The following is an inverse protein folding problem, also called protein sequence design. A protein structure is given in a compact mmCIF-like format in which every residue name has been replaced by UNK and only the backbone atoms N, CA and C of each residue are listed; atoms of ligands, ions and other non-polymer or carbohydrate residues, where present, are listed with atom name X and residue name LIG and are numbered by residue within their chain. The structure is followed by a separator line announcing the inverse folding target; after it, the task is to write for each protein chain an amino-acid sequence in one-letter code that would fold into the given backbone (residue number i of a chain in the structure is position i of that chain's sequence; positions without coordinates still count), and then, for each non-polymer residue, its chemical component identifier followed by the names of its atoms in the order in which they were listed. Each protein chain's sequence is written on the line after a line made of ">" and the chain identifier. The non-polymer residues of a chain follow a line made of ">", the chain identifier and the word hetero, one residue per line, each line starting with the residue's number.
data_IF_940869141936
#
_entry.id   IF_940869141936
#
_cell.length_a   1.000
_cell.length_b   1.000
_cell.length_c   1.000
_cell.angle_alpha   90.00
_cell.angle_beta   90.00
_cell.angle_gamma   90.00
#
_symmetry.space_group_name_H-M   'P 1'
#
loop_
_entity.id
_entity.type
_entity.pdbx_description
1 polymer ?
#
# COMPACT_ATOMS: atom_id res chain seq x y z
N UNK A 1 50.15 23.48 -63.01
CA UNK A 1 51.21 23.37 -62.21
C UNK A 1 51.09 24.15 -60.78
N UNK A 2 51.83 23.73 -59.92
CA UNK A 2 51.16 22.54 -58.88
C UNK A 2 50.97 23.08 -57.59
N UNK A 3 51.01 22.19 -56.68
CA UNK A 3 51.76 20.84 -56.32
C UNK A 3 50.87 20.53 -54.97
N UNK A 4 50.17 19.05 -55.01
CA UNK A 4 50.16 18.37 -53.29
C UNK A 4 51.50 18.46 -52.92
N UNK A 5 52.15 18.41 -51.95
CA UNK A 5 52.40 16.74 -51.17
C UNK A 5 52.03 16.24 -49.79
N UNK A 6 51.83 14.99 -50.08
CA UNK A 6 51.95 14.55 -48.73
C UNK A 6 52.99 14.19 -48.16
N UNK A 7 53.65 13.78 -46.89
CA UNK A 7 52.83 12.60 -46.12
C UNK A 7 53.74 12.75 -44.45
N UNK A 8 52.90 12.35 -43.35
CA UNK A 8 53.90 11.70 -42.32
C UNK A 8 52.80 11.49 -41.16
N UNK A 9 52.61 10.38 -40.71
CA UNK A 9 52.22 9.75 -39.60
C UNK A 9 53.29 8.96 -38.63
N UNK A 10 53.65 9.04 -37.60
CA UNK A 10 52.78 8.16 -36.71
C UNK A 10 52.61 8.71 -35.05
N UNK A 11 51.63 7.79 -34.02
CA UNK A 11 51.48 7.83 -33.00
C UNK A 11 49.70 8.59 -32.30
N UNK A 12 49.57 8.24 -31.71
CA UNK A 12 49.07 6.97 -30.83
C UNK A 12 48.46 6.84 -29.80
N UNK A 13 47.33 5.72 -30.11
CA UNK A 13 46.70 5.49 -28.54
C UNK A 13 45.24 6.49 -28.32
N UNK A 14 44.07 5.19 -29.27
CA UNK A 14 43.22 4.89 -28.80
C UNK A 14 42.24 5.64 -27.48
N UNK A 15 41.43 6.04 -27.66
CA UNK A 15 40.05 5.69 -27.37
C UNK A 15 40.06 5.27 -25.87
N UNK A 16 39.53 6.33 -24.91
CA UNK A 16 38.04 6.17 -23.86
C UNK A 16 37.67 6.57 -23.16
N UNK A 17 36.26 6.71 -23.81
CA UNK A 17 35.13 6.95 -23.44
C UNK A 17 34.51 7.11 -22.00
N UNK A 18 35.21 8.33 -21.24
CA UNK A 18 34.38 7.71 -19.76
C UNK A 18 33.61 8.69 -19.53
N UNK A 19 32.63 7.89 -19.42
CA UNK A 19 30.74 8.35 -19.28
C UNK A 19 30.93 9.54 -18.10
N UNK A 20 30.33 10.73 -18.00
CA UNK A 20 30.07 11.52 -16.33
C UNK A 20 29.02 10.67 -15.69
N UNK A 21 29.27 10.23 -14.62
CA UNK A 21 28.61 9.15 -13.68
C UNK A 21 28.18 10.91 -12.75
N UNK A 22 27.17 11.55 -12.78
CA UNK A 22 26.64 12.56 -11.83
C UNK A 22 26.07 11.72 -10.54
N UNK A 23 27.15 11.66 -9.44
CA UNK A 23 26.96 11.37 -8.54
C UNK A 23 25.84 12.65 -8.04
N UNK A 24 24.60 13.07 -8.17
CA UNK A 24 23.98 13.92 -7.48
C UNK A 24 23.69 13.85 -5.93
N UNK A 25 24.82 14.01 -4.84
CA UNK A 25 24.45 14.38 -3.95
C UNK A 25 23.76 15.31 -3.46
N UNK A 26 22.72 14.55 -2.72
CA UNK A 26 21.24 15.60 -1.51
C UNK A 26 21.89 16.15 -0.51
N UNK A 27 21.73 17.33 0.00
CA UNK A 27 21.95 17.42 1.09
C UNK A 27 21.06 16.79 1.91
N UNK A 28 21.46 16.81 3.51
CA UNK A 28 20.51 15.94 4.07
C UNK A 28 19.15 17.48 4.79
N UNK A 29 18.25 16.39 5.09
CA UNK A 29 17.32 17.40 6.03
C UNK A 29 16.21 15.85 6.06
N UNK A 30 16.26 15.86 7.15
CA UNK A 30 15.36 14.73 8.14
C UNK A 30 13.94 14.93 7.71
N UNK A 31 13.06 13.89 6.63
CA UNK A 31 12.14 13.82 6.32
C UNK A 31 12.38 12.56 5.95
N UNK A 32 11.35 11.34 6.15
CA UNK A 32 11.42 10.11 5.34
C UNK A 32 10.95 10.50 4.20
N UNK A 33 12.28 9.88 3.13
CA UNK A 33 12.15 10.05 1.65
C UNK A 33 10.68 9.15 1.30
N UNK A 34 10.19 9.73 0.30
CA UNK A 34 9.18 8.96 -0.40
C UNK A 34 10.06 7.56 -1.17
N UNK A 35 9.91 6.39 -0.71
CA UNK A 35 10.27 5.03 -1.23
C UNK A 35 9.06 4.31 -1.92
N UNK A 36 9.72 3.99 -3.58
CA UNK A 36 8.70 3.27 -4.24
C UNK A 36 8.19 2.18 -3.85
N UNK A 37 7.26 1.61 -3.53
CA UNK A 37 6.69 0.29 -3.16
C UNK A 37 5.46 0.11 -3.41
N UNK A 38 4.89 -1.18 -3.76
CA UNK A 38 3.77 -1.78 -3.68
C UNK A 38 2.56 -1.42 -4.95
N UNK A 39 3.35 -1.03 -5.82
CA UNK A 39 2.70 -0.80 -7.16
C UNK A 39 2.79 0.79 -7.01
N UNK A 40 3.29 1.11 -6.52
CA UNK A 40 3.53 2.86 -6.15
C UNK A 40 4.97 3.44 -6.73
N UNK A 41 5.20 3.98 -7.95
CA UNK A 41 6.07 4.50 -8.71
C UNK A 41 6.76 5.83 -8.55
N UNK A 42 7.94 6.31 -8.73
CA UNK A 42 8.19 7.70 -8.69
C UNK A 42 7.45 8.42 -9.62
N UNK A 43 6.93 9.83 -9.10
CA UNK A 43 6.53 10.26 -10.02
C UNK A 43 6.60 12.16 -9.71
N UNK A 44 6.06 13.00 -10.44
CA UNK A 44 6.46 14.11 -10.33
C UNK A 44 5.27 15.27 -10.04
N UNK A 45 4.90 16.05 -9.17
CA UNK A 45 3.61 17.08 -8.95
C UNK A 45 4.24 18.25 -8.50
N UNK A 46 3.89 19.89 -9.02
CA UNK A 46 4.26 20.71 -8.81
C UNK A 46 5.41 21.42 -8.04
N UNK A 47 6.44 20.40 -8.78
CA UNK A 47 7.82 21.24 -8.57
C UNK A 47 8.70 19.76 -7.21
N UNK A 48 7.78 18.81 -7.07
CA UNK A 48 8.03 18.01 -5.78
C UNK A 48 8.24 16.31 -6.34
N UNK A 49 8.79 15.81 -5.46
CA UNK A 49 8.58 14.40 -5.82
C UNK A 49 7.72 13.88 -5.43
N UNK A 50 6.72 12.83 -5.88
CA UNK A 50 5.42 12.46 -5.56
C UNK A 50 5.44 10.37 -5.79
N UNK A 51 4.86 9.37 -5.17
CA UNK A 51 4.58 8.11 -5.34
C UNK A 51 3.13 8.08 -6.00
N UNK A 52 2.86 7.42 -7.18
CA UNK A 52 2.01 7.16 -8.05
C UNK A 52 1.77 6.12 -8.08
N UNK A 53 0.20 5.37 -8.17
CA UNK A 53 -0.23 4.12 -8.12
C UNK A 53 -1.42 4.55 -9.37
N UNK A 54 -0.93 3.40 -10.53
CA UNK A 54 -1.50 2.97 -11.56
C UNK A 54 -2.77 1.57 -11.18
N UNK A 55 -3.85 2.40 -11.24
CA UNK A 55 -4.66 1.17 -11.59
C UNK A 55 -5.02 0.16 -12.52
N UNK A 56 -4.70 0.80 -13.61
CA UNK A 56 -4.47 -0.22 -14.79
C UNK A 56 -3.32 -1.55 -14.99
N UNK A 57 -2.33 -1.06 -14.57
CA UNK A 57 -1.22 -2.37 -14.02
C UNK A 57 -1.26 -2.54 -12.69
N UNK A 58 -1.54 -2.36 -11.90
CA UNK A 58 -2.33 -2.90 -10.37
C UNK A 58 -3.25 -3.26 -9.90
N UNK A 59 -4.40 -3.03 -10.73
CA UNK A 59 -5.88 -4.59 -10.60
C UNK A 59 -6.09 -4.81 -11.85
N UNK A 60 -5.25 -5.72 -12.13
CA UNK A 60 -5.58 -6.41 -13.51
C UNK A 60 -6.79 -7.47 -13.68
N UNK A 61 -6.97 -8.17 -12.52
CA UNK A 61 -7.91 -9.67 -12.08
C UNK A 61 -9.03 -9.42 -12.44
N UNK A 62 -9.73 -7.96 -12.17
CA UNK A 62 -11.17 -8.06 -12.99
C UNK A 62 -11.88 -8.40 -14.19
N UNK A 63 -12.62 -9.22 -14.44
CA UNK A 63 -12.91 -9.50 -15.74
C UNK A 63 -14.16 -8.39 -16.34
N UNK A 64 -14.00 -7.43 -15.66
CA UNK A 64 -15.30 -5.87 -16.45
C UNK A 64 -13.80 -5.13 -16.84
N UNK A 65 -14.58 -4.49 -17.81
CA UNK A 65 -13.53 -3.34 -18.45
C UNK A 65 -13.68 -2.10 -17.86
N UNK A 66 -12.91 -1.41 -18.22
CA UNK A 66 -12.62 0.11 -17.55
C UNK A 66 -13.82 0.60 -18.44
N UNK A 67 -14.54 1.42 -17.72
CA UNK A 67 -15.47 2.86 -18.52
C UNK A 67 -14.67 3.66 -19.13
N UNK A 68 -13.66 4.21 -19.28
CA UNK A 68 -12.69 5.08 -19.34
C UNK A 68 -11.05 4.73 -19.55
N UNK A 69 -10.14 4.87 -20.18
CA UNK A 69 -9.16 5.07 -20.43
C UNK A 69 -8.37 6.64 -19.48
N UNK A 70 -9.20 7.11 -18.98
CA UNK A 70 -9.10 8.56 -18.29
C UNK A 70 -9.21 8.23 -16.99
N UNK A 71 -8.21 7.70 -15.91
CA UNK A 71 -8.54 8.00 -15.01
C UNK A 71 -8.75 8.68 -13.62
N UNK A 72 -9.64 8.58 -12.58
CA UNK A 72 -10.13 9.40 -11.61
C UNK A 72 -8.91 9.36 -10.77
N UNK A 73 -8.31 10.54 -10.76
CA UNK A 73 -7.08 10.45 -9.78
C UNK A 73 -7.24 11.36 -8.57
N UNK A 74 -6.83 10.68 -7.24
CA UNK A 74 -7.29 10.54 -6.32
C UNK A 74 -5.74 11.19 -5.04
N UNK A 75 -5.91 11.84 -4.25
CA UNK A 75 -4.69 11.89 -3.65
C UNK A 75 -4.51 12.05 -2.05
N UNK A 76 -3.14 11.75 -1.48
CA UNK A 76 -3.11 11.21 -0.48
C UNK A 76 -1.68 11.79 -0.19
N UNK A 77 -1.67 12.13 1.53
CA UNK A 77 -0.63 12.02 2.21
C UNK A 77 -0.10 11.56 3.21
N UNK A 78 1.14 11.35 3.47
CA UNK A 78 1.90 10.53 4.61
C UNK A 78 1.68 11.09 6.32
N UNK A 79 0.73 12.50 5.99
CA UNK A 79 0.05 13.22 7.47
C UNK A 79 0.79 14.19 7.57
N UNK A 80 0.41 15.12 8.72
CA UNK A 80 1.33 16.13 9.58
C UNK A 80 1.85 16.13 10.66
N UNK A 81 2.13 14.27 11.02
CA UNK A 81 2.55 14.19 12.59
C UNK A 81 4.10 13.56 12.13
N UNK A 82 5.13 13.46 12.83
CA UNK A 82 5.93 13.13 12.67
C UNK A 82 5.84 11.50 12.84
N UNK A 83 5.15 10.75 13.37
CA UNK A 83 4.69 9.24 13.71
C UNK A 83 4.03 8.56 12.27
N UNK A 84 3.75 9.35 11.13
CA UNK A 84 2.86 9.19 10.39
C UNK A 84 4.05 8.98 8.98
N UNK A 85 4.46 10.32 8.96
CA UNK A 85 5.43 10.86 8.07
C UNK A 85 6.55 10.17 7.60
N UNK A 86 7.25 9.67 8.73
CA UNK A 86 8.39 8.17 8.51
C UNK A 86 8.08 7.16 8.05
N UNK A 87 6.64 6.69 7.83
CA UNK A 87 6.19 5.69 7.34
C UNK A 87 5.66 5.24 6.38
N UNK A 88 6.14 5.65 5.12
CA UNK A 88 5.78 6.32 3.64
C UNK A 88 5.23 4.54 3.19
N UNK A 89 6.28 3.61 3.43
CA UNK A 89 6.22 1.97 3.29
C UNK A 89 4.75 2.02 3.79
N UNK A 90 4.37 2.31 4.84
CA UNK A 90 3.23 1.58 5.20
C UNK A 90 1.64 2.54 4.65
N UNK A 91 2.11 3.47 4.36
CA UNK A 91 1.30 3.95 3.23
C UNK A 91 0.71 2.94 2.33
N UNK A 92 1.72 3.28 1.44
CA UNK A 92 1.84 2.27 -0.11
C UNK A 92 1.61 1.09 0.06
N UNK A 93 1.66 0.10 1.38
CA UNK A 93 0.88 -1.28 1.64
C UNK A 93 -0.13 -1.13 1.50
N UNK A 94 -0.58 -0.46 2.41
CA UNK A 94 -2.15 -0.19 2.74
C UNK A 94 -3.35 0.65 1.28
N UNK A 95 -2.42 1.20 0.94
CA UNK A 95 -3.20 1.67 -0.16
C UNK A 95 -3.41 1.32 -1.33
N UNK A 96 -2.24 0.39 -1.67
CA UNK A 96 -2.28 -0.71 -2.63
C UNK A 96 -3.34 -1.65 -2.35
N UNK A 97 -3.61 -2.31 -0.95
CA UNK A 97 -4.41 -3.42 -0.94
C UNK A 97 -5.89 -2.51 -1.01
N UNK A 98 -5.98 -1.19 -0.39
CA UNK A 98 -7.13 -0.98 -0.33
C UNK A 98 -7.67 -0.33 -2.35
N UNK A 99 -6.74 0.32 -3.05
CA UNK A 99 -7.04 0.61 -4.32
C UNK A 99 -7.58 -0.61 -5.33
N UNK A 100 -6.53 -1.59 -5.17
CA UNK A 100 -6.40 -2.73 -5.75
C UNK A 100 -8.44 -3.01 -5.48
N UNK A 101 -8.48 -3.43 -4.04
CA UNK A 101 -10.03 -4.04 -3.92
C UNK A 101 -11.20 -2.95 -4.44
N UNK A 102 -10.62 -1.76 -4.32
CA UNK A 102 -12.10 -1.00 -5.37
C UNK A 102 -11.83 -0.71 -6.54
N UNK A 103 -10.54 -0.93 -7.04
CA UNK A 103 -10.51 -0.85 -8.56
C UNK A 103 -10.64 -2.69 -9.23
N UNK A 104 -11.55 -3.32 -8.19
CA UNK A 104 -12.45 -4.40 -8.35
C UNK A 104 -13.78 -4.61 -8.92
N UNK A 105 -14.51 -3.60 -8.17
CA UNK A 105 -15.74 -3.04 -7.99
C UNK A 105 -16.00 -2.25 -9.23
N UNK A 106 -17.62 -3.03 -9.50
CA UNK A 106 -18.00 -2.39 -10.65
C UNK A 106 -18.44 -0.95 -10.58
N UNK A 107 -19.07 -0.04 -11.62
CA UNK A 107 -19.25 1.20 -11.22
C UNK A 107 -20.55 1.31 -10.04
N UNK A 108 -21.33 1.05 -10.63
CA UNK A 108 -22.65 0.55 -9.91
C UNK A 108 -22.14 -0.24 -8.21
N UNK A 109 -21.59 -1.01 -8.11
CA UNK A 109 -21.20 -1.49 -6.81
C UNK A 109 -20.54 -0.61 -5.75
N UNK A 110 -18.97 0.11 -6.36
CA UNK A 110 -18.78 1.07 -5.73
C UNK A 110 -19.38 2.64 -5.43
N UNK A 111 -20.77 3.31 -6.26
CA UNK A 111 -21.88 4.05 -5.64
C UNK A 111 -22.35 3.26 -4.83
N UNK A 112 -22.97 2.72 -4.96
CA UNK A 112 -23.84 1.72 -3.80
C UNK A 112 -23.39 1.28 -2.30
N UNK A 113 -21.84 1.72 -2.39
CA UNK A 113 -21.23 1.41 -1.42
C UNK A 113 -20.93 3.03 -0.69
N UNK A 114 -20.49 3.66 -1.22
CA UNK A 114 -20.30 4.75 -1.57
C UNK A 114 -21.74 5.54 -0.56
N UNK A 115 -22.40 5.42 -1.35
CA UNK A 115 -24.15 5.95 -0.74
C UNK A 115 -24.03 5.27 0.73
N UNK A 116 -24.38 3.83 0.92
CA UNK A 116 -24.29 3.35 2.27
C UNK A 116 -23.39 3.55 3.41
N UNK A 117 -22.09 3.86 2.86
CA UNK A 117 -21.57 4.17 3.89
C UNK A 117 -21.72 5.45 4.49
N UNK A 118 -22.17 6.84 3.62
CA UNK A 118 -22.58 7.90 4.16
C UNK A 118 -23.40 7.57 4.98
N UNK A 119 -24.43 6.78 4.56
CA UNK A 119 -25.82 6.72 5.44
C UNK A 119 -25.78 5.77 6.57
N UNK A 120 -24.79 5.00 6.81
CA UNK A 120 -24.98 3.91 7.65
C UNK A 120 -23.52 3.98 8.81
N UNK A 121 -22.58 4.82 8.36
CA UNK A 121 -20.80 5.16 8.88
C UNK A 121 -20.36 3.36 8.40
N UNK A 122 -19.17 3.24 9.05
CA UNK A 122 -18.46 1.91 8.53
C UNK A 122 -19.08 0.81 9.75
N UNK A 123 -19.17 -0.11 8.95
CA UNK A 123 -19.67 -1.71 9.61
C UNK A 123 -18.85 -2.09 10.46
N UNK A 124 -19.26 -2.21 11.81
CA UNK A 124 -18.51 -3.06 12.89
C UNK A 124 -17.81 -4.22 12.04
N UNK A 125 -17.06 -4.86 12.94
CA UNK A 125 -16.02 -5.85 12.88
C UNK A 125 -17.12 -7.51 13.09
N UNK A 126 -17.10 -7.99 11.99
CA UNK A 126 -17.69 -9.46 12.09
C UNK A 126 -17.37 -10.46 13.56
N UNK A 127 -18.12 -11.51 13.72
CA UNK A 127 -17.80 -12.26 14.98
C UNK A 127 -16.74 -12.83 14.39
N UNK A 128 -16.84 -13.34 13.33
CA UNK A 128 -15.86 -14.12 12.22
C UNK A 128 -14.60 -13.38 12.18
N UNK A 129 -14.72 -12.12 12.20
CA UNK A 129 -13.72 -10.93 11.58
C UNK A 129 -12.65 -10.83 13.16
N UNK A 130 -13.14 -10.45 14.32
CA UNK A 130 -12.57 -10.81 15.26
C UNK A 130 -12.18 -11.86 15.89
N UNK A 131 -12.32 -13.34 15.49
CA UNK A 131 -12.18 -14.41 15.86
C UNK A 131 -10.86 -15.10 14.89
N UNK A 132 -11.09 -14.35 13.90
CA UNK A 132 -9.69 -14.58 12.81
C UNK A 132 -8.64 -13.59 13.35
N UNK A 133 -8.47 -12.52 13.96
CA UNK A 133 -7.81 -11.83 15.07
C UNK A 133 -7.20 -11.78 15.80
N UNK A 134 -8.28 -12.56 16.84
CA UNK A 134 -7.76 -13.37 18.23
C UNK A 134 -6.57 -14.40 17.49
N UNK A 135 -6.82 -15.22 16.51
CA UNK A 135 -6.27 -16.73 16.06
C UNK A 135 -5.27 -15.98 15.29
N UNK A 136 -5.04 -14.78 14.48
CA UNK A 136 -3.90 -14.28 14.75
C UNK A 136 -2.60 -13.86 15.47
N UNK A 137 -3.27 -13.64 16.62
CA UNK A 137 -2.31 -12.89 17.91
C UNK A 137 -2.01 -14.20 18.54
N UNK A 138 -2.75 -15.06 18.71
CA UNK A 138 -2.18 -16.23 19.40
C UNK A 138 -1.50 -16.69 18.71
N UNK A 139 -0.87 -17.02 17.39
CA UNK A 139 -0.16 -17.68 16.46
C UNK A 139 1.22 -16.82 16.76
N UNK A 140 0.96 -15.70 16.69
CA UNK A 140 2.03 -14.66 16.90
C UNK A 140 2.63 -14.98 18.24
N UNK A 141 1.60 -15.08 19.32
CA UNK A 141 1.97 -15.53 20.58
C UNK A 141 3.03 -16.98 20.83
N UNK A 142 2.45 -18.00 20.08
CA UNK A 142 2.78 -19.35 19.92
C UNK A 142 4.36 -19.25 19.20
N UNK A 143 4.52 -18.76 18.52
CA UNK A 143 5.74 -18.25 17.59
C UNK A 143 6.73 -17.41 18.62
N UNK A 144 7.07 -16.18 19.33
CA UNK A 144 7.33 -15.62 19.92
C UNK A 144 8.49 -16.52 21.42
N UNK A 145 7.30 -17.87 21.40
CA UNK A 145 7.54 -18.87 22.76
C UNK A 145 8.50 -19.87 21.81
N UNK A 146 7.62 -20.64 20.77
CA UNK A 146 8.33 -21.41 20.32
C UNK A 146 9.58 -21.60 19.60
N UNK A 147 9.14 -20.26 18.66
CA UNK A 147 10.38 -20.24 17.58
C UNK A 147 11.43 -19.05 18.42
N UNK A 148 11.48 -18.27 18.86
CA UNK A 148 12.25 -16.98 19.69
C UNK A 148 12.52 -17.28 20.87
N UNK A 149 12.18 -18.13 21.78
CA UNK A 149 12.15 -18.64 22.77
C UNK A 149 12.27 -17.73 23.97
N UNK A 150 10.90 -16.68 24.02
CA UNK A 150 10.57 -16.16 25.25
C UNK A 150 9.90 -16.45 25.86
N UNK A 151 10.24 -15.97 27.36
CA UNK A 151 8.97 -16.15 28.24
C UNK A 151 7.72 -16.31 28.15
N UNK A 152 6.65 -16.85 28.60
CA UNK A 152 5.58 -16.67 28.29
C UNK A 152 4.94 -15.44 28.95
N UNK A 153 5.58 -14.56 30.07
CA UNK A 153 5.06 -13.35 30.02
C UNK A 153 5.63 -12.41 29.08
N UNK A 154 6.72 -12.55 28.77
CA UNK A 154 7.23 -11.64 27.95
C UNK A 154 6.50 -11.29 26.21
N UNK A 155 6.18 -12.86 25.87
CA UNK A 155 5.20 -13.04 24.70
C UNK A 155 3.85 -12.37 25.11
N UNK A 156 2.98 -12.60 26.32
CA UNK A 156 1.73 -12.32 26.27
C UNK A 156 1.86 -10.43 26.17
N UNK A 157 2.92 -9.59 26.46
CA UNK A 157 3.30 -8.28 27.22
C UNK A 157 3.48 -7.49 25.69
N UNK A 158 4.43 -8.72 24.64
CA UNK A 158 4.63 -8.09 22.99
C UNK A 158 3.32 -8.09 22.40
N UNK A 159 2.86 -9.12 22.53
CA UNK A 159 1.39 -9.76 21.91
C UNK A 159 0.26 -8.47 22.34
N UNK A 160 0.17 -7.96 23.16
CA UNK A 160 -0.65 -6.84 23.39
C UNK A 160 -0.35 -5.40 22.80
N UNK A 161 0.81 -5.69 23.30
CA UNK A 161 1.93 -4.33 22.39
C UNK A 161 1.07 -4.23 20.99
N UNK A 162 1.27 -5.25 20.64
CA UNK A 162 1.25 -5.47 18.88
C UNK A 162 -0.27 -5.64 18.52
N UNK A 163 -0.92 -6.32 19.57
CA UNK A 163 -2.64 -5.78 19.65
C UNK A 163 -3.27 -4.52 19.15
N UNK A 164 -2.35 -3.75 19.95
CA UNK A 164 -3.25 -2.56 20.04
C UNK A 164 -2.42 -1.54 19.24
N UNK A 165 -1.74 -2.14 17.81
CA UNK A 165 -0.90 -1.01 17.72
C UNK A 165 -1.61 -1.70 16.28
N UNK A 166 -2.10 -2.76 15.98
CA UNK A 166 -2.67 -3.50 14.73
C UNK A 166 -4.33 -3.40 14.60
N UNK A 167 -4.50 -3.19 13.29
CA UNK A 167 -5.88 -3.56 13.17
C UNK A 167 -6.01 -3.87 11.22
N UNK A 168 -6.94 -4.78 11.90
CA UNK A 168 -7.60 -5.45 10.37
C UNK A 168 -7.86 -4.51 9.19
N UNK A 169 -7.40 -4.81 8.15
CA UNK A 169 -7.86 -4.10 7.00
C UNK A 169 -9.07 -4.51 5.87
N UNK A 170 -10.07 -3.85 5.96
CA UNK A 170 -10.97 -3.94 5.32
C UNK A 170 -10.79 -3.01 4.16
N UNK A 171 -10.90 -3.97 2.99
CA UNK A 171 -9.55 -3.22 1.94
C UNK A 171 -11.04 -2.01 0.86
N UNK A 172 -11.72 -2.20 0.85
CA UNK A 172 -12.28 -1.54 0.42
C UNK A 172 -13.48 -0.48 1.03
N UNK A 173 -13.44 -0.63 2.83
CA UNK A 173 -14.43 0.13 3.41
C UNK A 173 -13.93 1.46 3.77
N UNK A 174 -12.76 2.14 3.68
CA UNK A 174 -12.32 3.64 3.60
C UNK A 174 -13.75 4.46 2.92
N UNK A 175 -13.76 3.98 1.91
CA UNK A 175 -15.25 4.43 0.80
C UNK A 175 -16.21 4.16 0.65
N UNK A 176 -16.47 2.72 0.33
CA UNK A 176 -17.26 2.10 1.09
C UNK A 176 -18.09 1.46 1.94
N UNK A 177 -18.89 1.28 1.86
CA UNK A 177 -19.51 -0.01 3.05
C UNK A 177 -19.90 -0.76 2.60
N UNK A 178 -19.10 -1.83 2.97
CA UNK A 178 -19.10 -3.46 2.73
C UNK A 178 -18.82 -4.16 3.81
N UNK A 179 -19.63 -5.25 3.79
CA UNK A 179 -19.13 -6.38 4.71
C UNK A 179 -18.05 -6.83 3.64
N UNK A 180 -16.99 -6.15 3.73
CA UNK A 180 -15.85 -6.39 3.05
C UNK A 180 -15.85 -7.63 4.11
N UNK A 181 -14.91 -9.01 3.57
CA UNK A 181 -14.53 -10.12 4.14
C UNK A 181 -13.20 -8.99 4.36
N UNK A 182 -12.37 -9.48 5.95
CA UNK A 182 -10.77 -9.03 5.61
C UNK A 182 -10.32 -9.71 4.45
N UNK A 183 -8.98 -8.71 4.26
CA UNK A 183 -8.87 -9.56 2.95
C UNK A 183 -7.80 -10.74 3.33
N UNK A 184 -7.88 -11.82 2.86
CA UNK A 184 -7.19 -13.16 3.53
C UNK A 184 -5.75 -13.49 2.45
N UNK A 185 -4.64 -13.56 3.65
CA UNK A 185 -3.61 -13.56 2.80
C UNK A 185 -3.90 -15.24 2.54
N UNK A 186 -2.67 -16.17 1.63
CA UNK A 186 -3.05 -16.87 0.85
C UNK A 186 -2.98 -18.30 2.08
N UNK A 187 -2.17 -17.81 3.32
CA UNK A 187 -2.40 -18.73 4.95
C UNK A 187 -3.50 -18.36 5.81
N UNK A 188 -4.37 -17.98 4.96
CA UNK A 188 -5.99 -18.00 5.78
C UNK A 188 -5.74 -16.96 6.73
N UNK A 189 -4.43 -15.96 6.90
CA UNK A 189 -4.82 -15.10 7.95
C UNK A 189 -5.30 -13.48 7.38
N UNK A 190 -6.55 -12.76 8.38
CA UNK A 190 -7.22 -11.22 7.84
C UNK A 190 -5.49 -10.43 7.58
N UNK A 191 -5.71 -9.36 6.39
CA UNK A 191 -4.64 -8.55 6.14
C UNK A 191 -4.74 -7.53 7.26
N UNK A 192 -3.52 -7.21 7.83
CA UNK A 192 -3.49 -6.28 8.88
C UNK A 192 -2.59 -5.39 8.91
N UNK A 193 -2.89 -4.00 9.21
CA UNK A 193 -2.27 -3.05 9.13
C UNK A 193 -2.01 -2.02 10.49
N UNK A 194 -0.98 -1.38 10.27
CA UNK A 194 -0.86 -0.43 11.04
C UNK A 194 -1.88 0.66 11.88
N UNK A 195 -2.38 1.10 13.08
CA UNK A 195 -3.83 1.50 13.37
C UNK A 195 -3.37 3.14 12.82
N UNK A 196 -2.35 4.21 13.23
CA UNK A 196 -1.91 5.33 12.87
C UNK A 196 -2.10 5.68 11.22
N UNK A 197 -1.65 4.59 10.76
CA UNK A 197 -1.46 5.09 9.19
C UNK A 197 -2.62 4.63 8.76
N UNK A 198 -3.43 3.62 9.18
CA UNK A 198 -5.11 3.84 9.02
C UNK A 198 -5.91 4.52 9.05
N UNK A 199 -5.78 5.17 9.97
CA UNK A 199 -6.70 6.09 10.42
C UNK A 199 -6.64 7.09 9.34
N UNK A 200 -5.01 7.91 9.53
CA UNK A 200 -4.18 8.73 8.52
C UNK A 200 -5.29 8.61 7.41
N UNK A 201 -4.93 7.57 6.44
CA UNK A 201 -5.69 7.54 5.36
C UNK A 201 -6.80 7.87 5.31
N UNK A 202 -7.83 6.91 6.26
CA UNK A 202 -8.97 7.09 6.60
C UNK A 202 -9.44 9.06 6.67
N UNK A 203 -9.11 9.62 7.60
CA UNK A 203 -9.21 10.53 7.55
C UNK A 203 -8.94 11.66 6.49
N UNK A 204 -8.20 11.44 5.18
CA UNK A 204 -8.02 11.86 3.53
C UNK A 204 -9.39 10.79 2.94
N UNK A 205 -10.20 10.26 3.56
CA UNK A 205 -11.23 9.30 2.33
C UNK A 205 -12.59 10.49 1.63
N UNK A 206 -12.65 11.10 2.21
CA UNK A 206 -14.15 12.17 1.92
C UNK A 206 -13.65 12.17 0.27
N UNK A 207 -12.60 13.67 0.20
CA UNK A 207 -12.82 13.82 -1.29
C UNK A 207 -12.41 12.71 -2.05
N UNK A 208 -11.60 11.67 -2.09
CA UNK A 208 -11.66 10.50 -2.94
C UNK A 208 -13.00 10.11 -3.21
N UNK A 209 -14.23 9.72 -1.95
CA UNK A 209 -15.09 9.06 -1.89
C UNK A 209 -16.10 10.31 -2.97
N UNK A 210 -15.61 11.47 -2.81
CA UNK A 210 -16.51 12.54 -3.73
C UNK A 210 -15.93 12.36 -5.38
N UNK A 211 -15.29 11.95 -5.71
CA UNK A 211 -14.77 12.09 -6.89
C UNK A 211 -14.74 10.81 -7.73
N UNK A 212 -14.87 9.64 -7.15
CA UNK A 212 -15.31 8.16 -6.96
C UNK A 212 -16.58 8.20 -7.54
N UNK A 213 -17.44 8.82 -6.59
CA UNK A 213 -18.92 9.04 -6.66
C UNK A 213 -19.79 9.46 -8.21
N UNK A 214 -18.84 11.02 -8.64
CA UNK A 214 -18.97 11.81 -9.28
C UNK A 214 -18.66 11.10 -10.53
N UNK A 215 -17.57 10.20 -10.67
CA UNK A 215 -17.38 9.04 -11.23
C UNK A 215 -18.09 8.49 -11.81
N UNK A 216 -18.59 7.39 -11.06
CA UNK A 216 -19.66 6.25 -11.46
C UNK A 216 -20.57 6.80 -11.81
N UNK A 217 -21.51 8.11 -11.11
CA UNK A 217 -22.65 9.20 -11.88
C UNK A 217 -22.68 9.29 -12.91
N UNK A 218 -21.29 9.49 -13.20
CA UNK A 218 -20.96 9.95 -14.94
C UNK A 218 -21.51 8.90 -16.13
N UNK A 219 -21.02 7.52 -15.51
CA UNK A 219 -21.65 6.28 -16.14
C UNK A 219 -22.91 6.17 -16.60
N UNK A 220 -23.41 5.73 -17.68
CA UNK A 220 -24.80 5.64 -17.92
C UNK A 220 -25.49 4.83 -16.79
N UNK A 221 -26.38 4.38 -16.59
CA UNK A 221 -27.13 3.63 -15.28
C UNK A 221 -27.40 2.33 -15.68
N UNK A 222 -27.62 1.91 -17.12
CA UNK A 222 -27.50 0.44 -17.60
C UNK A 222 -26.25 0.41 -17.68
N UNK A 223 -24.84 0.69 -17.38
CA UNK A 223 -23.49 0.35 -18.31
C UNK A 223 -23.11 -0.03 -16.43
N UNK A 224 -23.46 0.67 -15.65
CA UNK A 224 -22.58 0.77 -14.12
C UNK A 224 -22.34 -0.55 -13.66
N UNK A 225 -23.61 -1.55 -14.12
CA UNK A 225 -22.98 -3.00 -13.60
C UNK A 225 -21.85 -4.19 -14.43
N UNK A 226 -21.64 -3.21 -15.60
CA UNK A 226 -20.68 -3.94 -16.38
C UNK A 226 -19.44 -3.08 -16.49
N UNK A 227 -18.98 -1.91 -16.16
CA UNK A 227 -17.92 -1.50 -15.86
C UNK A 227 -17.48 -0.98 -14.69
N UNK A 228 -15.80 -0.97 -15.00
CA UNK A 228 -15.07 -0.54 -13.46
C UNK A 228 -15.10 1.23 -13.85
N UNK A 229 -14.47 1.85 -12.62
CA UNK A 229 -13.48 2.86 -12.61
C UNK A 229 -12.02 3.01 -12.35
N UNK A 230 -11.61 3.19 -13.34
CA UNK A 230 -9.57 3.29 -13.36
C UNK A 230 -9.39 4.48 -12.56
N UNK A 231 -8.65 4.09 -11.51
CA UNK A 231 -8.50 5.07 -11.11
C UNK A 231 -6.61 5.28 -10.88
N UNK A 232 -6.30 6.36 -10.46
CA UNK A 232 -5.02 6.72 -10.45
C UNK A 232 -4.82 7.24 -8.73
N UNK A 233 -3.67 6.93 -7.94
CA UNK A 233 -3.49 7.49 -6.65
C UNK A 233 -2.26 8.16 -6.73
N UNK A 234 -2.34 9.04 -6.53
CA UNK A 234 -0.60 10.31 -6.09
C UNK A 234 -0.70 10.44 -4.49
N UNK A 235 0.09 9.75 -4.20
CA UNK A 235 0.85 9.87 -2.44
C UNK A 235 2.25 10.83 -2.48
N UNK A 236 2.01 11.93 -1.61
CA UNK A 236 2.86 12.84 -1.49
C UNK A 236 3.41 13.07 0.08
N UNK A 237 4.79 13.66 0.27
CA UNK A 237 4.75 13.73 1.87
C UNK A 237 4.38 15.27 2.54
N UNK A 238 3.64 15.81 1.31
CA UNK A 238 3.22 17.22 1.64
C UNK A 238 1.16 17.64 1.90
N UNK A 239 1.11 17.67 3.18
CA UNK A 239 -0.83 17.71 2.91
C UNK A 239 -0.84 19.03 2.17
N UNK A 240 0.34 20.28 1.77
CA UNK A 240 0.07 21.28 1.35
C UNK A 240 -0.33 20.93 -0.19
N UNK A 241 0.71 20.35 -0.76
CA UNK A 241 0.48 19.41 -2.39
C UNK A 241 -0.85 18.75 -2.73
N UNK A 242 -0.88 17.60 -1.60
CA UNK A 242 -2.30 16.82 -1.64
C UNK A 242 -3.48 17.61 -1.78
N UNK A 243 -3.37 19.15 -1.28
CA UNK A 243 -5.00 19.89 -1.13
C UNK A 243 -4.57 21.13 -2.27
N UNK A 244 -3.17 21.33 -2.56
CA UNK A 244 -3.23 22.09 -4.17
C UNK A 244 -4.01 21.17 -5.49
N UNK A 245 -3.19 19.38 -5.43
CA UNK A 245 -3.51 18.65 -6.31
C UNK A 245 -4.96 18.60 -6.22
N UNK A 246 -5.79 18.69 -5.23
CA UNK A 246 -7.00 18.66 -5.06
C UNK A 246 -8.02 19.77 -5.33
N UNK A 247 -7.38 20.45 -5.50
CA UNK A 247 -7.74 21.61 -5.96
C UNK A 247 -7.79 22.13 -7.59
N UNK A 248 -6.44 21.17 -7.73
CA UNK A 248 -6.22 21.56 -9.23
C UNK A 248 -5.39 22.54 -9.51
N UNK A 249 -4.95 23.17 -8.35
CA UNK A 249 -3.42 24.29 -8.47
C UNK A 249 -2.14 23.65 -8.58
N UNK A 250 -2.54 22.51 -8.45
CA UNK A 250 -1.59 21.60 -8.48
C UNK A 250 -1.67 20.58 -9.51
N UNK A 251 -1.04 19.93 -10.95
CA UNK A 251 -1.08 18.69 -11.60
C UNK A 251 -0.21 17.50 -11.23
N UNK A 252 -0.28 16.22 -11.72
CA UNK A 252 0.57 15.84 -11.83
C UNK A 252 1.21 15.85 -13.29
N UNK A 253 2.48 15.76 -13.00
CA UNK A 253 3.54 15.92 -14.19
C UNK A 253 3.29 14.98 -15.61
N UNK A 254 3.11 15.27 -16.60
CA UNK A 254 3.19 13.83 -17.35
C UNK A 254 3.99 12.42 -17.53
N UNK A 255 3.23 11.37 -17.27
CA UNK A 255 4.21 10.11 -17.13
C UNK A 255 4.34 9.52 -18.44
N UNK A 256 5.74 9.43 -19.10
CA UNK A 256 5.32 8.02 -20.06
C UNK A 256 5.27 7.16 -19.99
N UNK A 257 4.63 6.55 -21.26
CA UNK A 257 4.22 5.10 -21.20
C UNK A 257 4.72 3.75 -20.23
N UNK A 258 6.08 3.84 -20.06
CA UNK A 258 7.15 2.95 -19.55
C UNK A 258 7.02 3.18 -18.30
N UNK A 259 6.43 4.75 -17.41
CA UNK A 259 6.09 4.88 -16.49
C UNK A 259 4.98 4.38 -15.71
N UNK A 260 4.12 4.37 -16.48
CA UNK A 260 2.79 3.87 -16.25
C UNK A 260 2.71 2.71 -16.36
N UNK A 261 3.57 1.66 -17.12
CA UNK A 261 3.47 0.38 -17.21
C UNK A 261 4.43 -0.18 -16.39
N UNK A 262 5.38 0.54 -15.13
CA UNK A 262 6.02 0.36 -14.53
C UNK A 262 5.27 -0.08 -13.20
N UNK A 263 6.13 -1.22 -12.61
CA UNK A 263 5.34 -1.80 -11.30
C UNK A 263 6.46 -1.49 -10.24
N UNK A 264 6.19 -1.62 -9.18
CA UNK A 264 7.02 -2.30 -8.08
C UNK A 264 6.56 -3.46 -6.84
N UNK A 265 7.19 -4.15 -6.64
CA UNK A 265 6.96 -5.18 -6.11
C UNK A 265 6.11 -4.91 -4.95
N UNK A 266 4.56 -5.49 -4.95
CA UNK A 266 3.98 -5.78 -3.40
C UNK A 266 5.25 -6.47 -2.10
N UNK A 267 4.69 -6.04 -1.29
CA UNK A 267 4.89 -6.19 0.01
C UNK A 267 4.19 -7.80 0.69
N UNK A 268 5.36 -8.84 1.05
CA UNK A 268 3.99 -9.85 1.44
C UNK A 268 3.55 -9.68 2.23
N UNK A 269 1.85 -10.16 2.69
CA UNK A 269 0.68 -10.01 3.53
C UNK A 269 1.63 -10.29 4.80
N UNK A 270 1.47 -9.53 6.35
CA UNK A 270 1.91 -9.98 7.08
C UNK A 270 1.46 -11.21 7.59
N UNK A 271 2.17 -12.11 7.90
CA UNK A 271 1.89 -13.82 8.63
C UNK A 271 2.07 -13.27 10.09
N UNK A 272 1.63 -14.17 10.92
CA UNK A 272 2.26 -14.31 12.37
C UNK A 272 3.74 -14.86 12.99
N UNK A 273 4.07 -15.53 11.55
CA UNK A 273 5.60 -15.74 11.82
C UNK A 273 6.51 -14.46 11.39
N UNK A 274 5.99 -13.38 10.37
CA UNK A 274 6.69 -12.05 9.95
C UNK A 274 6.70 -11.59 11.03
N UNK A 275 5.44 -11.66 11.62
CA UNK A 275 5.46 -10.34 12.89
C UNK A 275 6.05 -10.96 14.13
N UNK A 276 5.98 -11.87 14.57
CA UNK A 276 7.14 -12.52 15.67
C UNK A 276 8.77 -12.30 15.56
N UNK A 277 8.80 -13.03 14.25
CA UNK A 277 10.08 -12.38 14.10
C UNK A 277 10.42 -10.74 13.89
N UNK A 278 9.91 -10.17 13.41
CA UNK A 278 10.01 -8.28 13.37
C UNK A 278 10.20 -8.26 15.20
N UNK A 279 8.97 -8.53 15.99
CA UNK A 279 9.16 -8.27 17.20
C UNK A 279 10.81 -8.93 18.20
N UNK A 280 11.09 -10.22 17.63
CA UNK A 280 12.23 -10.95 18.29
C UNK A 280 13.42 -10.41 18.14
N UNK A 281 13.76 -9.17 16.35
CA UNK A 281 14.31 -8.34 16.52
C UNK A 281 14.08 -6.83 16.92
N UNK A 282 13.63 -6.59 18.31
CA UNK A 282 13.37 -5.60 18.62
C UNK A 282 12.86 -4.50 17.76
N UNK A 283 12.52 -5.33 16.89
CA UNK A 283 11.43 -4.15 15.27
C UNK A 283 10.03 -4.31 15.43
N UNK A 284 9.62 -2.97 14.64
CA UNK A 284 7.95 -3.38 14.82
C UNK A 284 7.56 -4.11 13.30
N UNK A 285 6.53 -4.45 12.62
CA UNK A 285 6.38 -4.92 11.47
C UNK A 285 6.07 -3.83 10.45
N UNK A 286 5.59 -2.47 11.09
CA UNK A 286 5.55 -1.14 10.08
C UNK A 286 6.84 -0.38 9.98
N UNK A 287 7.58 -0.33 10.63
CA UNK A 287 9.17 -0.16 10.93
C UNK A 287 9.73 -0.59 9.47
N UNK A 288 10.57 0.66 8.27
CA UNK A 288 11.29 -0.17 7.54
C UNK A 288 12.48 -0.80 7.74
N UNK A 289 12.57 -1.93 7.28
CA UNK A 289 13.86 -2.45 7.55
C UNK A 289 15.39 -1.60 8.03
N UNK A 290 15.47 -1.12 8.93
CA UNK A 290 16.85 -1.13 9.37
C UNK A 290 18.27 -2.02 8.22
N UNK A 291 18.32 -1.19 7.62
CA UNK A 291 19.68 -1.68 6.70
C UNK A 291 20.54 -2.87 7.64
N UNK A 292 21.12 -3.44 7.25
CA UNK A 292 21.77 -4.87 8.53
C UNK A 292 23.08 -3.34 8.59
N UNK A 293 23.24 -3.34 9.84
CA UNK A 293 24.67 -2.91 10.03
C UNK A 293 25.73 -4.01 9.39
N UNK A 294 26.70 -3.68 8.57
CA UNK A 294 27.98 -4.02 8.31
C UNK A 294 28.66 -5.00 9.34
N UNK A 295 27.51 -6.40 9.54
CA UNK A 295 28.33 -7.01 10.64
C UNK A 295 29.05 -8.05 9.77
N UNK A 296 30.51 -7.44 9.48
CA UNK A 296 31.25 -8.75 8.85
C UNK A 296 30.84 -9.99 9.59
N UNK A 297 30.96 -11.43 8.71
CA UNK A 297 30.91 -12.54 8.78
C UNK A 297 32.15 -13.19 9.34
N UNK A 298 31.97 -13.76 10.45
CA UNK A 298 33.54 -14.52 10.78
C UNK A 298 33.92 -15.58 10.04
N UNK A 299 34.87 -14.72 9.93
CA UNK A 299 36.23 -15.32 8.71
C UNK A 299 36.28 -17.45 9.14
N UNK A 300 36.02 -18.12 8.53
CA UNK A 300 36.32 -19.89 8.66
C UNK A 300 37.22 -20.04 8.68
N UNK A 301 38.87 -20.50 8.97
CA UNK A 301 40.05 -20.56 7.99
C UNK A 301 39.85 -22.17 7.04
N UNK A 302 40.92 -21.28 6.15
CA UNK A 302 40.71 -22.66 4.85
C UNK A 302 41.29 -24.05 5.04
N UNK A 303 40.38 -24.99 5.36
CA UNK A 303 41.30 -26.19 5.45
C UNK A 303 41.64 -26.56 3.74
N UNK A 304 43.19 -27.28 3.97
CA UNK A 304 44.03 -27.63 2.94
C UNK A 304 42.86 -28.40 2.04
N UNK A 305 43.12 -28.90 1.06
CA UNK A 305 42.87 -29.92 -0.17
C UNK A 305 44.47 -29.98 -0.84
N UNK A 306 44.83 -31.36 -1.33
CA UNK A 306 46.23 -31.23 -2.09
C UNK A 306 45.56 -31.31 -4.08
N UNK A 307 46.41 -30.54 -4.09
CA UNK A 307 46.73 -30.78 -5.91
C UNK A 307 46.68 -31.76 -6.74
N UNK A 308 46.14 -32.18 -7.82
CA UNK A 308 46.82 -32.39 -8.98
C UNK A 308 46.17 -31.68 -10.37
N UNK A 309 47.03 -31.65 -10.84
CA UNK A 309 46.69 -31.24 -12.64
C UNK A 309 46.66 -32.36 -13.58
N UNK A 310 46.52 -31.96 -14.68
CA UNK A 310 45.29 -31.01 -15.83
C UNK A 310 45.21 -31.77 -16.83
N UNK A 311 43.88 -31.27 -17.50
CA UNK A 311 43.26 -32.10 -18.88
C UNK A 311 43.51 -32.67 -19.69
N UNK A 312 42.90 -33.03 -20.80
CA UNK A 312 42.40 -32.59 -22.02
C UNK A 312 40.92 -33.10 -22.57
N UNK A 313 40.19 -32.42 -23.42
CA UNK A 313 39.42 -32.06 -24.21
C UNK A 313 37.86 -32.53 -24.06
N UNK A 314 37.13 -31.06 -24.11
CA UNK A 314 35.83 -30.53 -23.56
C UNK A 314 35.00 -31.63 -25.40
N UNK A 315 33.74 -31.85 -25.22
CA UNK A 315 32.74 -31.39 -25.91
C UNK A 315 31.53 -30.92 -25.31
N UNK A 316 31.06 -30.03 -26.38
CA UNK A 316 29.98 -28.69 -25.38
C UNK A 316 29.24 -28.81 -25.31
N UNK A 317 28.80 -28.64 -24.30
CA UNK A 317 27.25 -28.57 -23.41
C UNK A 317 26.16 -28.29 -24.29
N UNK A 318 25.64 -29.30 -24.07
CA UNK A 318 24.09 -29.35 -24.00
C UNK A 318 23.16 -28.65 -22.87
N UNK A 319 22.07 -27.73 -23.38
CA UNK A 319 21.23 -26.71 -22.40
C UNK A 319 20.87 -27.71 -21.65
N UNK A 320 20.94 -27.33 -20.80
CA UNK A 320 19.98 -28.10 -19.07
C UNK A 320 18.55 -27.65 -19.30
N UNK A 321 17.42 -28.35 -18.60
CA UNK A 321 15.97 -28.09 -18.75
C UNK A 321 15.74 -26.90 -17.75
N UNK A 322 15.05 -25.77 -18.22
CA UNK A 322 14.12 -25.13 -17.74
C UNK A 322 14.04 -25.46 -16.02
N UNK A 323 13.72 -24.53 -15.12
CA UNK A 323 13.09 -24.89 -13.83
C UNK A 323 11.45 -24.39 -14.20
N UNK A 324 10.44 -25.22 -13.65
CA UNK A 324 9.02 -24.69 -14.05
C UNK A 324 8.66 -23.87 -13.37
N UNK A 325 8.08 -22.71 -14.15
CA UNK A 325 7.62 -21.83 -13.82
C UNK A 325 6.47 -21.48 -12.73
N UNK A 326 6.40 -21.25 -11.94
CA UNK A 326 5.21 -20.95 -11.17
C UNK A 326 3.60 -20.57 -11.51
N UNK A 327 3.06 -21.26 -12.17
CA UNK A 327 2.25 -21.17 -12.75
C UNK A 327 0.82 -20.73 -11.97
N UNK A 328 0.50 -19.24 -12.64
CA UNK A 328 -0.79 -18.90 -12.45
C UNK A 328 -1.78 -19.71 -11.98
N UNK A 329 -2.47 -19.95 -11.22
CA UNK A 329 -3.53 -20.54 -10.85
C UNK A 329 -5.45 -20.34 -11.13
N UNK A 330 -6.04 -20.21 -11.57
CA UNK A 330 -7.14 -19.74 -11.90
C UNK A 330 -7.98 -20.36 -10.53
N UNK A 331 -7.93 -21.08 -9.84
CA UNK A 331 -8.75 -21.78 -9.03
C UNK A 331 -8.54 -20.87 -7.72
N UNK A 332 -7.37 -20.59 -7.84
CA UNK A 332 -6.96 -20.07 -6.15
C UNK A 332 -7.65 -18.51 -6.44
N UNK A 333 -7.89 -18.01 -7.96
CA UNK A 333 -8.57 -16.31 -8.05
C UNK A 333 -10.12 -16.81 -8.00
N UNK A 334 -10.50 -17.86 -8.33
CA UNK A 334 -12.28 -18.41 -7.74
C UNK A 334 -12.30 -18.53 -5.77
N UNK A 335 -11.19 -18.57 -5.47
CA UNK A 335 -11.17 -18.79 -3.69
C UNK A 335 -11.11 -17.45 -3.67
N UNK A 336 -10.70 -16.24 -3.82
CA UNK A 336 -10.74 -15.16 -3.75
C UNK A 336 -12.25 -14.20 -4.05
N UNK A 337 -12.64 -15.00 -5.31
CA UNK A 337 -13.90 -13.92 -5.91
C UNK A 337 -15.00 -14.71 -4.74
N UNK A 338 -15.03 -16.06 -3.86
CA UNK A 338 -16.12 -16.32 -3.02
C UNK A 338 -15.84 -15.78 -1.48
N UNK A 339 -14.42 -15.42 -1.30
CA UNK A 339 -14.01 -15.07 -0.09
C UNK A 339 -14.48 -13.39 -0.11
N UNK A 340 -14.21 -12.58 -1.21
CA UNK A 340 -14.91 -11.34 -1.34
C UNK A 340 -16.49 -10.96 -1.28
N UNK A 341 -17.25 -12.11 -2.08
CA UNK A 341 -18.27 -11.79 -2.54
C UNK A 341 -19.42 -13.00 -2.26
N UNK A 342 -19.87 -13.32 -1.23
CA UNK A 342 -20.74 -13.76 -1.09
C UNK A 342 -22.22 -13.92 -1.73
N UNK A 343 -23.17 -14.60 -2.68
CA UNK A 343 -23.90 -13.76 -3.49
C UNK A 343 -25.20 -13.40 -2.07
N UNK A 344 -25.84 -12.80 -2.42
CA UNK A 344 -26.91 -12.20 -0.92
C UNK A 344 -27.90 -13.48 -0.16
N UNK A 345 -27.98 -12.85 0.41
CA UNK A 345 -29.24 -13.37 1.66
C UNK A 345 -30.39 -12.61 1.13
N UNK A 346 -31.41 -13.31 0.68
CA UNK A 346 -32.56 -12.26 -0.03
C UNK A 346 -33.04 -10.76 1.02
N UNK A 347 -32.79 -10.02 0.89
CA UNK A 347 -33.46 -8.77 1.42
C UNK A 347 -35.06 -8.79 1.77
N UNK A 348 -35.32 -9.78 2.35
CA UNK A 348 -36.66 -9.68 3.34
C UNK A 348 -36.87 -8.01 3.49
N UNK A 349 -37.43 -7.35 3.45
CA UNK A 349 -37.63 -5.89 3.72
C UNK A 349 -38.60 -5.75 5.05
N UNK A 350 -37.03 -5.67 5.97
CA UNK A 350 -37.70 -5.51 7.50
C UNK A 350 -38.19 -4.13 7.46
N UNK A 351 -39.49 -4.29 7.85
CA UNK A 351 -40.44 -3.06 7.95
C UNK A 351 -39.17 -1.62 9.31
N UNK A 352 -39.56 -0.38 9.02
CA UNK A 352 -38.90 0.24 9.60
C UNK A 352 -39.68 0.28 11.31
N UNK A 353 -39.00 0.40 12.61
CA UNK A 353 -39.85 0.53 14.17
C UNK A 353 -40.25 1.92 13.53
N UNK A 354 -41.30 1.93 14.79
CA UNK A 354 -42.09 3.08 14.70
C UNK A 354 -41.75 4.21 15.41
N UNK A 355 -41.52 5.63 14.69
CA UNK A 355 -41.29 6.29 15.50
C UNK A 355 -42.11 7.30 16.47
N UNK A 356 -41.37 7.37 17.71
CA UNK A 356 -41.86 8.12 18.88
C UNK A 356 -40.83 9.37 19.19
N UNK A 357 -41.05 10.40 18.65
CA UNK A 357 -40.72 11.49 19.17
C UNK A 357 -40.65 12.17 20.55
N UNK A 358 -39.53 12.31 21.58
CA UNK A 358 -39.82 13.93 21.94
C UNK A 358 -38.12 14.04 22.81
N UNK A 359 -37.82 15.39 22.38
CA UNK A 359 -36.36 15.84 22.71
C UNK A 359 -36.28 16.32 24.33
N UNK A 360 -35.43 15.76 24.87
CA UNK A 360 -35.03 16.51 26.17
C UNK A 360 -33.75 16.97 25.93
N UNK A 361 -33.78 18.35 26.39
CA UNK A 361 -32.91 19.25 26.70
C UNK A 361 -31.92 19.29 27.34
N UNK A 362 -30.36 19.20 26.79
CA UNK A 362 -29.11 19.29 27.76
C UNK A 362 -28.62 20.95 28.29
N UNK A 363 -28.89 21.15 29.44
CA UNK A 363 -28.37 22.38 30.02
C UNK A 363 -27.19 23.00 29.68
N UNK A 364 -26.76 23.74 29.11
CA UNK A 364 -25.59 24.20 29.22
C UNK A 364 -24.69 25.71 30.42
N UNK A 365 -23.72 24.88 30.96
CA UNK A 365 -23.11 25.87 31.88
C UNK A 365 -22.00 26.36 31.54
N UNK A 366 -21.93 27.82 31.51
CA UNK A 366 -20.81 28.56 31.09
C UNK A 366 -20.06 29.29 32.33
N UNK A 367 -18.52 29.09 32.42
CA UNK A 367 -17.91 29.51 33.36
C UNK A 367 -17.62 31.21 33.51
N UNK A 368 -17.77 31.56 34.51
CA UNK A 368 -17.53 33.33 34.71
C UNK A 368 -16.12 33.95 34.72
N UNK A 369 -16.22 35.08 33.83
CA UNK A 369 -15.23 36.03 33.80
C UNK A 369 -15.88 36.99 34.61
N UNK A 370 -15.10 37.82 35.34
CA UNK A 370 -15.43 39.25 36.26
C UNK A 370 -15.84 40.54 35.73
N UNK A 371 -16.97 41.21 36.33
CA UNK A 371 -16.73 42.74 36.33
C UNK A 371 -16.00 43.41 35.54
N UNK A 372 -16.34 44.81 35.37
CA UNK A 372 -16.92 45.88 36.17
C UNK A 372 -18.09 46.72 36.53
N UNK A 373 -17.95 47.34 37.47
CA UNK A 373 -18.84 48.01 38.17
C UNK A 373 -19.31 49.10 37.11
N UNK A 374 -20.89 49.84 37.41
CA UNK A 374 -21.11 51.59 37.50
C UNK A 374 -22.72 51.41 37.82
N UNK A 375 -23.02 52.14 39.10
CA UNK A 375 -24.24 52.93 39.19
C UNK A 375 -25.45 53.30 38.85
N UNK A 376 -26.37 53.07 39.70
CA UNK A 376 -27.64 54.12 40.54
C UNK A 376 -28.06 53.29 40.66
#
# INVERSE_FOLDING_TARGET
>A
MPARPGTSTPGGQAAARRSPTEVLHSPAGGGGSLVAADMFTPGRAGGRDVLVWEGEAAAPASPLPWHSSTPVEVFFHTGHGPATRTLPLEFTRQLDRQLSSLSLLSAQRLLEGIRTYRAQGRQPNSKATNKARENFMDEVMGELVRVHGFSKQEAEEKRAEINDALVVLHESDQVTFGPSQPGMSVGGYPSVGYGPVNSSIGSQGKPMATALEQAAQAVPAERRAGVRILIRAVLTDSPELAKQLHSGQAVLEPRSQTQRAAISPRAPPWTPGKVAADIANNTTPWQPPTSPQTGTPPSQPPDTQPRQQPDPAAPTPRPSPSAPSLGWDPDKSAALRRASFPHPASAALRKPPPHNHTPAARPHTNPQQPHPELDR
#
